data_IF_708305843866
#
_entry.id   IF_708305843866
#
_cell.length_a   1.000
_cell.length_b   1.000
_cell.length_c   1.000
_cell.angle_alpha   90.00
_cell.angle_beta   90.00
_cell.angle_gamma   90.00
#
_symmetry.space_group_name_H-M   'P 1'
#
loop_
_entity.id
_entity.type
_entity.pdbx_description
1 polymer ?
#
# COMPACT_ATOMS: atom_id res chain seq x y z
N UNK A 1 -30.08 -2.35 -12.08
CA UNK A 1 -28.27 -2.37 -12.03
C UNK A 1 -27.74 -3.30 -11.05
N UNK A 2 -27.62 -4.43 -10.92
CA UNK A 2 -26.65 -5.06 -9.88
C UNK A 2 -25.08 -4.25 -9.97
N UNK A 3 -24.47 -3.73 -8.91
CA UNK A 3 -22.99 -3.18 -9.18
C UNK A 3 -22.81 -4.51 -7.97
N UNK A 4 -21.42 -4.72 -8.96
CA UNK A 4 -21.04 -6.69 -8.46
C UNK A 4 -19.41 -6.11 -8.08
N UNK A 5 -18.59 -6.25 -7.07
CA UNK A 5 -17.17 -5.92 -6.80
C UNK A 5 -16.73 -7.04 -7.09
N UNK A 6 -15.22 -6.61 -8.36
CA UNK A 6 -14.41 -7.96 -8.81
C UNK A 6 -13.06 -8.00 -8.10
N UNK A 7 -12.32 -8.80 -7.61
CA UNK A 7 -11.00 -8.76 -7.16
C UNK A 7 -10.20 -8.06 -8.69
N UNK A 8 -9.13 -7.11 -8.77
CA UNK A 8 -8.77 -6.52 -9.77
C UNK A 8 -7.20 -6.95 -9.87
N UNK A 9 -6.36 -7.65 -7.91
CA UNK A 9 -4.89 -7.70 -7.92
C UNK A 9 -4.63 -7.73 -6.69
N UNK A 10 -3.68 -7.73 -6.08
CA UNK A 10 -2.82 -7.64 -5.01
C UNK A 10 -1.65 -6.96 -4.96
N UNK A 11 -1.20 -6.15 -3.76
CA UNK A 11 0.27 -5.04 -3.56
C UNK A 11 0.84 -5.89 -2.61
N UNK A 12 1.73 -6.38 -2.70
CA UNK A 12 2.67 -7.31 -2.28
C UNK A 12 3.97 -6.31 -1.86
N UNK A 13 4.15 -6.51 -0.28
CA UNK A 13 5.74 -5.68 0.13
C UNK A 13 5.51 -5.53 1.67
N UNK A 14 4.32 -5.39 2.21
CA UNK A 14 4.78 -5.37 3.72
C UNK A 14 4.98 -7.31 4.28
N UNK A 15 5.79 -6.89 5.35
CA UNK A 15 6.21 -8.66 5.50
C UNK A 15 5.64 -9.02 6.94
N UNK A 16 4.92 -8.19 7.64
CA UNK A 16 3.68 -8.30 8.51
C UNK A 16 2.06 -7.88 7.80
N UNK A 17 1.02 -7.77 9.30
CA UNK A 17 -0.11 -7.42 8.99
C UNK A 17 -0.13 -6.36 8.74
N UNK A 18 -0.67 -5.41 7.76
CA UNK A 18 -1.74 -4.62 7.17
C UNK A 18 -2.74 -4.62 8.18
N UNK A 19 -2.44 -3.35 8.96
CA UNK A 19 -3.36 -2.56 9.97
C UNK A 19 -4.27 -1.80 9.82
N UNK A 20 -3.60 -0.74 8.39
CA UNK A 20 -4.52 0.55 7.88
C UNK A 20 -4.00 0.48 7.08
N UNK A 21 -5.22 1.43 5.59
CA UNK A 21 -4.99 1.88 4.92
C UNK A 21 -5.51 3.57 4.98
N UNK A 22 -5.14 4.05 3.78
CA UNK A 22 -5.68 5.49 3.71
C UNK A 22 -5.36 6.12 2.22
N UNK A 23 -6.93 6.43 1.65
CA UNK A 23 -6.46 7.05 0.49
C UNK A 23 -7.02 8.47 -0.07
N UNK A 24 -6.40 9.01 -1.06
CA UNK A 24 -6.59 10.41 -0.53
C UNK A 24 -7.60 11.07 -1.99
N UNK A 25 -8.44 11.61 -2.21
CA UNK A 25 -9.04 12.28 -3.44
C UNK A 25 -7.73 13.24 -4.13
N UNK A 26 -6.90 13.87 -3.70
CA UNK A 26 -5.82 14.80 -4.24
C UNK A 26 -5.28 13.78 -4.90
N UNK A 27 -4.96 12.55 -4.90
CA UNK A 27 -3.88 11.89 -5.45
C UNK A 27 -4.66 10.40 -5.62
N UNK A 28 -5.82 10.20 -6.56
CA UNK A 28 -6.46 9.39 -6.52
C UNK A 28 -5.64 8.17 -7.29
N UNK A 29 -4.37 7.96 -7.53
CA UNK A 29 -3.61 6.64 -7.74
C UNK A 29 -2.66 6.67 -6.66
N UNK A 30 -2.59 7.22 -5.41
CA UNK A 30 -1.66 7.19 -4.65
C UNK A 30 -2.61 6.57 -3.56
N UNK A 31 -1.76 5.57 -2.64
CA UNK A 31 -2.46 4.82 -1.46
C UNK A 31 -1.41 4.62 -0.49
N UNK A 32 -1.70 4.45 0.95
CA UNK A 32 -1.10 4.81 1.72
C UNK A 32 -1.44 3.31 2.85
N UNK A 33 -0.53 2.11 2.86
CA UNK A 33 -0.82 1.63 3.95
C UNK A 33 -0.06 1.34 4.82
N UNK A 34 -0.05 1.05 6.06
CA UNK A 34 0.75 0.97 7.45
C UNK A 34 0.59 -1.03 7.88
N UNK A 35 1.81 -1.48 8.37
CA UNK A 35 1.80 -2.97 8.87
C UNK A 35 2.55 -2.76 9.94
N UNK A 36 2.65 -4.21 10.78
CA UNK A 36 3.00 -4.25 12.09
C UNK A 36 4.74 -4.62 11.86
N UNK A 37 4.64 -4.56 10.29
CA UNK A 37 6.43 -4.99 10.41
C UNK A 37 6.74 -3.18 10.28
N UNK A 38 6.65 -2.87 11.20
CA UNK A 38 7.03 -1.15 11.52
C UNK A 38 7.56 -0.17 10.43
N UNK A 39 6.81 -0.37 8.97
CA UNK A 39 6.77 -0.03 7.89
C UNK A 39 5.23 0.62 7.36
N UNK A 40 5.63 2.19 6.79
CA UNK A 40 4.49 2.25 6.45
C UNK A 40 4.88 2.45 4.45
N UNK A 41 4.10 1.79 3.93
CA UNK A 41 4.32 1.99 2.06
C UNK A 41 3.41 2.88 1.25
N UNK A 42 4.29 3.54 0.38
CA UNK A 42 3.32 4.68 -0.34
C UNK A 42 3.03 3.90 -1.63
N UNK A 43 2.40 3.53 -1.81
CA UNK A 43 1.93 2.93 -3.59
C UNK A 43 1.56 3.87 -4.17
N UNK A 44 1.96 3.31 -5.37
CA UNK A 44 1.47 4.32 -6.95
C UNK A 44 0.38 3.44 -7.85
N UNK A 45 -0.78 3.38 -8.12
CA UNK A 45 -1.65 2.26 -8.73
C UNK A 45 -1.63 2.77 -9.80
N UNK A 46 -1.06 1.31 -10.85
CA UNK A 46 -0.81 1.33 -12.36
C UNK A 46 -1.77 1.19 -13.33
N UNK A 47 -3.06 0.30 -12.14
CA UNK A 47 -4.07 -0.63 -12.66
C UNK A 47 -3.92 -1.67 -13.53
N UNK A 48 -2.56 -1.70 -13.85
CA UNK A 48 -2.15 -2.89 -14.61
C UNK A 48 -2.69 -4.54 -13.97
N UNK A 49 -3.19 -5.23 -14.98
CA UNK A 49 -3.77 -6.72 -14.74
C UNK A 49 -2.83 -7.50 -14.02
N UNK A 50 -1.72 -7.18 -14.09
CA UNK A 50 -0.55 -8.18 -13.53
C UNK A 50 0.32 -7.38 -12.28
N UNK A 51 0.50 -5.99 -12.40
CA UNK A 51 0.94 -5.70 -11.12
C UNK A 51 0.27 -4.19 -10.93
N UNK A 52 -1.01 -4.23 -10.16
CA UNK A 52 -1.48 -3.70 -9.85
C UNK A 52 -1.38 -1.94 -9.66
N UNK A 53 -0.04 -1.62 -8.77
CA UNK A 53 0.82 -0.62 -7.88
C UNK A 53 1.92 -1.35 -7.83
N UNK A 54 2.55 -0.36 -7.73
CA UNK A 54 4.37 -0.42 -7.45
C UNK A 54 4.74 -0.17 -5.84
N UNK A 55 5.34 0.05 -5.20
CA UNK A 55 5.97 0.64 -3.88
C UNK A 55 7.00 1.59 -3.84
N UNK A 56 6.25 2.74 -4.20
CA UNK A 56 7.30 4.11 -4.65
C UNK A 56 7.86 4.28 -3.22
N UNK A 57 7.78 4.80 -2.10
CA UNK A 57 8.42 4.94 -0.68
C UNK A 57 8.14 3.88 0.07
N UNK A 58 8.94 3.15 1.16
CA UNK A 58 8.54 2.56 2.68
C UNK A 58 9.79 3.43 3.32
N UNK A 59 8.33 3.78 4.71
CA UNK A 59 9.14 4.68 5.48
C UNK A 59 9.41 3.64 6.43
N UNK A 60 10.66 3.18 7.25
CA UNK A 60 10.46 2.35 8.28
C UNK A 60 10.95 3.15 9.46
N UNK A 61 10.60 2.68 10.64
CA UNK A 61 11.22 2.87 11.84
C UNK A 61 12.28 2.73 12.08
N UNK A 62 13.71 3.27 11.89
CA UNK A 62 15.19 2.77 12.23
C UNK A 62 15.60 3.19 13.52
N UNK A 63 14.66 3.68 14.54
CA UNK A 63 14.98 4.38 15.74
C UNK A 63 15.90 3.51 16.89
N UNK A 64 16.05 2.11 16.21
CA UNK A 64 16.77 1.43 17.30
C UNK A 64 18.01 0.62 17.01
N UNK A 65 18.67 1.50 16.18
CA UNK A 65 20.24 0.92 15.19
C UNK A 65 21.04 2.12 15.61
N UNK A 66 20.33 3.05 16.51
CA UNK A 66 21.79 4.50 16.67
C UNK A 66 21.58 4.60 17.93
N UNK A 67 22.58 3.77 18.54
CA UNK A 67 23.19 3.49 19.81
C UNK A 67 24.50 2.71 19.73
#
# INVERSE_FOLDING_TARGET
MTEQMTVRGTLKGHSGWVTQIATTPQYPDMILSASRDKSIIMWKLTRDETNYGIPQRSLMDLWGLRL
#
